data_IF_839399452376
#
_entry.id   IF_839399452376
#
_cell.length_a   1.000
_cell.length_b   1.000
_cell.length_c   1.000
_cell.angle_alpha   90.00
_cell.angle_beta   90.00
_cell.angle_gamma   90.00
#
_symmetry.space_group_name_H-M   'P 1'
#
loop_
_entity.id
_entity.type
_entity.pdbx_description
1 polymer ?
#
# COMPACT_ATOMS: atom_id res chain seq x y z
N UNK A 1 -21.50 -7.74 11.88
CA UNK A 1 -20.74 -8.18 10.72
C UNK A 1 -19.38 -7.42 10.49
N UNK A 2 -18.75 -8.26 10.46
CA UNK A 2 -17.21 -7.96 10.52
C UNK A 2 -17.34 -7.33 8.96
N UNK A 3 -16.71 -5.82 8.98
CA UNK A 3 -16.35 -5.44 7.94
C UNK A 3 -14.84 -5.26 7.11
N UNK A 4 -14.72 -5.34 5.78
CA UNK A 4 -13.70 -5.38 5.50
C UNK A 4 -12.85 -4.33 4.68
N UNK A 5 -12.07 -3.61 4.59
CA UNK A 5 -11.56 -3.00 3.18
C UNK A 5 -10.05 -3.10 2.45
N UNK A 6 -10.24 -2.69 1.94
CA UNK A 6 -8.79 -3.23 0.53
C UNK A 6 -8.52 -1.30 0.28
N UNK A 7 -7.07 -1.29 1.09
CA UNK A 7 -6.16 -0.26 0.94
C UNK A 7 -4.99 -0.44 -0.26
N UNK A 8 -5.07 0.31 -0.86
CA UNK A 8 -3.91 0.93 -2.39
C UNK A 8 -3.05 1.83 -1.48
N UNK A 9 -1.90 0.73 -1.76
CA UNK A 9 -0.47 1.92 -1.65
C UNK A 9 0.43 1.84 -2.53
N UNK A 10 0.86 2.58 -3.30
CA UNK A 10 2.02 3.01 -3.37
C UNK A 10 3.33 3.53 -3.03
N UNK A 11 4.42 2.50 -3.72
CA UNK A 11 5.99 2.69 -3.04
C UNK A 11 7.06 2.64 -3.68
N UNK A 12 8.25 2.63 -3.52
CA UNK A 12 9.24 2.25 -3.75
C UNK A 12 9.80 1.19 -3.81
N UNK A 13 9.51 0.25 -5.36
CA UNK A 13 9.95 -1.06 -5.32
C UNK A 13 10.92 -1.97 -4.08
N UNK A 14 12.07 -1.24 -3.44
CA UNK A 14 12.95 -1.33 -2.53
C UNK A 14 12.17 -1.96 -1.04
N UNK A 15 11.22 -1.27 -0.80
CA UNK A 15 10.69 -1.20 0.52
C UNK A 15 9.29 -1.68 0.58
N UNK A 16 8.77 -2.08 -0.98
CA UNK A 16 7.51 -2.56 -0.87
C UNK A 16 7.04 -4.03 0.03
N UNK A 17 8.10 -4.84 -0.30
CA UNK A 17 8.17 -6.25 0.34
C UNK A 17 8.30 -6.11 2.01
N UNK A 18 9.38 -5.06 2.66
CA UNK A 18 9.13 -4.65 3.84
C UNK A 18 7.83 -4.10 4.38
N UNK A 19 7.19 -3.13 3.87
CA UNK A 19 5.87 -2.73 4.31
C UNK A 19 5.04 -3.76 4.44
N UNK A 20 4.90 -4.83 2.90
CA UNK A 20 3.62 -5.85 3.34
C UNK A 20 4.32 -6.70 4.34
N UNK A 21 5.38 -7.57 4.84
CA UNK A 21 5.78 -7.89 5.62
C UNK A 21 5.88 -7.44 7.27
N UNK A 22 5.85 -6.47 7.20
CA UNK A 22 5.43 -5.65 8.61
C UNK A 22 4.06 -5.09 8.83
N UNK A 23 2.86 -4.81 8.05
CA UNK A 23 1.68 -4.98 7.83
C UNK A 23 0.72 -6.48 8.60
N UNK A 24 1.43 -7.09 8.07
CA UNK A 24 1.38 -8.55 8.56
C UNK A 24 1.86 -9.31 9.68
N UNK A 25 3.22 -8.92 10.23
CA UNK A 25 3.68 -9.25 11.93
C UNK A 25 3.22 -8.63 12.45
N UNK A 26 2.57 -7.30 12.44
CA UNK A 26 1.89 -6.46 13.33
C UNK A 26 0.27 -6.49 13.78
N UNK A 27 -0.20 -7.59 12.25
CA UNK A 27 -1.55 -7.56 12.39
C UNK A 27 -2.54 -6.86 12.15
N UNK A 28 -2.50 -5.71 11.06
CA UNK A 28 -2.78 -4.61 10.66
C UNK A 28 -3.48 -4.94 9.75
N UNK A 29 -3.25 -5.96 8.65
CA UNK A 29 -3.76 -6.82 7.54
C UNK A 29 -4.11 -8.08 7.16
N UNK A 30 -4.68 -8.74 6.90
CA UNK A 30 -4.65 -10.10 6.74
C UNK A 30 -3.61 -10.96 5.28
N UNK A 31 -3.81 -9.35 4.39
CA UNK A 31 -2.99 -10.17 3.28
C UNK A 31 -2.70 -9.00 2.57
N UNK A 32 -1.42 -9.45 1.72
CA UNK A 32 -0.69 -7.88 1.11
C UNK A 32 -0.52 -8.82 -0.20
N UNK A 33 -1.02 -8.11 -1.74
CA UNK A 33 -0.40 -8.42 -2.63
C UNK A 33 0.42 -7.05 -3.34
N UNK A 34 1.36 -7.69 -3.71
CA UNK A 34 2.74 -6.81 -4.11
C UNK A 34 2.73 -6.80 -5.71
N UNK A 35 2.68 -6.48 -6.54
CA UNK A 35 2.85 -5.59 -7.95
C UNK A 35 4.24 -4.52 -7.94
N UNK A 36 5.14 -5.28 -8.47
CA UNK A 36 6.57 -4.56 -8.47
C UNK A 36 6.41 -3.84 -9.64
N UNK A 37 6.22 -3.66 -10.68
CA UNK A 37 5.98 -2.95 -12.04
C UNK A 37 4.92 -2.23 -12.49
N UNK A 38 4.64 -0.86 -11.57
CA UNK A 38 3.45 -0.06 -11.96
C UNK A 38 4.29 1.39 -12.39
N UNK A 39 3.43 1.80 -13.02
CA UNK A 39 3.97 3.78 -13.75
C UNK A 39 2.81 4.40 -12.54
N UNK A 40 3.04 5.30 -12.14
CA UNK A 40 2.35 6.50 -11.65
C UNK A 40 2.83 7.86 -12.53
N UNK A 41 1.44 7.99 -13.35
CA UNK A 41 1.79 9.23 -14.02
C UNK A 41 0.95 10.37 -13.08
N UNK A 42 1.26 11.28 -12.73
CA UNK A 42 0.68 12.55 -11.85
C UNK A 42 1.12 14.30 -12.29
N UNK A 43 1.18 15.10 -11.94
CA UNK A 43 1.76 16.51 -12.47
C UNK A 43 2.16 16.96 -11.17
N UNK A 44 3.75 17.58 -11.13
CA UNK A 44 3.88 17.71 -10.34
C UNK A 44 4.94 18.92 -10.74
N UNK A 45 4.85 20.68 -10.17
CA UNK A 45 5.60 21.53 -11.00
C UNK A 45 5.18 21.85 -12.59
N UNK A 46 3.93 21.77 -12.68
CA UNK A 46 3.64 22.08 -13.80
C UNK A 46 3.28 21.28 -14.79
N UNK A 47 4.53 20.40 -14.86
CA UNK A 47 4.65 19.21 -15.70
C UNK A 47 3.87 17.66 -15.66
N UNK A 48 4.01 16.88 -16.60
CA UNK A 48 3.57 15.62 -16.50
C UNK A 48 4.96 14.58 -16.15
N UNK A 49 5.23 14.05 -14.83
CA UNK A 49 5.62 13.10 -14.54
C UNK A 49 5.54 11.76 -14.28
N UNK A 50 6.45 11.11 -13.97
CA UNK A 50 6.07 9.35 -14.29
C UNK A 50 7.26 8.73 -13.24
N UNK A 51 6.64 8.08 -12.51
CA UNK A 51 7.82 7.55 -11.61
C UNK A 51 7.16 5.70 -11.21
N UNK A 52 7.82 5.18 -11.33
CA UNK A 52 8.19 3.38 -11.55
C UNK A 52 7.86 3.12 -9.68
N UNK A 53 7.12 2.25 -9.54
CA UNK A 53 6.40 2.39 -8.56
C UNK A 53 5.93 0.75 -8.15
N UNK A 54 6.03 0.26 -6.98
CA UNK A 54 5.27 -1.01 -6.74
C UNK A 54 3.98 -0.58 -6.17
N UNK A 55 2.66 -1.37 -6.20
CA UNK A 55 1.46 -1.42 -5.78
C UNK A 55 1.39 -2.35 -4.80
N UNK A 56 0.28 -2.26 -3.97
CA UNK A 56 0.86 -2.58 -2.60
C UNK A 56 -1.29 -2.94 -2.57
N UNK A 57 -1.96 -4.42 -2.60
CA UNK A 57 -3.43 -4.23 -2.24
C UNK A 57 -3.43 -4.88 -0.97
N UNK A 58 -3.30 -3.82 0.03
CA UNK A 58 -3.78 -4.46 1.04
C UNK A 58 -5.23 -4.79 1.89
N UNK A 59 -5.48 -6.16 2.14
CA UNK A 59 -6.69 -6.55 2.63
C UNK A 59 -7.00 -6.92 4.01
N UNK A 60 -7.78 -6.20 4.75
CA UNK A 60 -7.86 -6.39 6.28
C UNK A 60 -9.04 -6.08 6.67
N UNK A 61 -9.16 -5.41 8.17
CA UNK A 61 -10.50 -5.33 8.80
C UNK A 61 -10.26 -3.95 8.68
N UNK A 62 -12.01 -3.22 8.33
CA UNK A 62 -11.75 -2.03 7.70
C UNK A 62 -11.71 -1.05 9.37
N UNK A 63 -12.13 -1.71 10.96
CA UNK A 63 -11.45 -0.90 12.08
C UNK A 63 -10.19 -1.07 12.52
N UNK A 64 -8.92 -1.54 11.44
CA UNK A 64 -7.63 -1.57 11.48
C UNK A 64 -7.22 -0.84 10.54
N UNK A 65 -8.20 0.36 9.66
CA UNK A 65 -7.61 0.70 8.77
C UNK A 65 -6.98 2.21 8.92
N UNK A 66 -7.22 3.07 10.03
CA UNK A 66 -6.72 3.90 10.60
C UNK A 66 -5.31 3.56 11.52
N UNK A 67 -5.58 2.72 12.05
CA UNK A 67 -3.93 2.20 12.60
C UNK A 67 -2.83 1.59 11.17
N UNK A 68 -3.23 0.95 10.37
CA UNK A 68 -2.47 0.84 8.81
C UNK A 68 -2.11 1.84 8.57
N UNK A 69 -2.56 2.77 8.82
CA UNK A 69 -2.55 4.43 7.71
C UNK A 69 -1.32 5.25 8.41
N UNK A 70 -1.63 4.69 9.32
CA UNK A 70 -0.80 5.45 10.38
C UNK A 70 0.52 5.18 10.84
N UNK A 71 0.89 3.74 10.48
CA UNK A 71 2.38 2.83 10.61
C UNK A 71 2.59 2.82 9.46
N UNK A 72 2.22 3.28 8.56
CA UNK A 72 3.10 3.47 6.77
C UNK A 72 3.41 4.85 6.48
#
# INVERSE_FOLDING_TARGET
MSEHSVTLITAPIQVAEQIASTLIEENLAACVNVIEKVRSVYRWEGHVEKAEEALLIVKGMTEKTEELIARV
#
